data_IF_821629531895
#
_entry.id   IF_821629531895
#
_cell.length_a   1.000
_cell.length_b   1.000
_cell.length_c   1.000
_cell.angle_alpha   90.00
_cell.angle_beta   90.00
_cell.angle_gamma   90.00
#
_symmetry.space_group_name_H-M   'P 1'
#
loop_
_entity.id
_entity.type
_entity.pdbx_description
1 polymer ?
#
# COMPACT_ATOMS: atom_id res chain seq x y z
N UNK A 1 23.87 3.45 11.82
CA UNK A 1 22.54 3.73 12.50
C UNK A 1 21.88 4.66 11.85
N UNK A 2 22.63 5.87 11.08
CA UNK A 2 21.84 6.56 10.28
C UNK A 2 21.19 6.19 9.26
N UNK A 3 22.16 5.11 8.11
CA UNK A 3 21.71 4.89 7.16
C UNK A 3 20.59 4.04 7.27
N UNK A 4 20.90 3.18 8.67
CA UNK A 4 19.46 2.09 8.85
C UNK A 4 18.34 2.94 8.47
N UNK A 5 18.25 4.02 9.87
CA UNK A 5 17.05 4.43 10.19
C UNK A 5 16.58 5.27 9.00
N UNK A 6 17.55 5.54 8.37
CA UNK A 6 16.60 6.13 6.18
C UNK A 6 16.06 5.59 5.85
N UNK A 7 16.95 3.91 5.64
CA UNK A 7 16.39 2.89 4.73
C UNK A 7 14.93 2.70 5.35
N UNK A 8 14.70 2.29 6.80
CA UNK A 8 13.38 2.03 7.14
C UNK A 8 12.40 3.16 7.09
N UNK A 9 12.74 4.04 7.53
CA UNK A 9 12.05 5.35 7.94
C UNK A 9 11.45 5.91 6.07
N UNK A 10 12.19 6.06 5.40
CA UNK A 10 11.59 6.11 3.51
C UNK A 10 11.57 5.15 2.76
N UNK A 11 10.98 3.79 3.34
CA UNK A 11 10.89 2.80 2.57
C UNK A 11 9.40 1.84 3.82
N UNK A 12 9.90 0.66 4.19
CA UNK A 12 8.69 0.24 4.77
C UNK A 12 7.98 0.89 5.81
N UNK A 13 8.28 2.03 6.77
CA UNK A 13 7.73 2.99 7.26
C UNK A 13 6.89 3.64 6.71
N UNK A 14 7.26 4.32 5.71
CA UNK A 14 6.50 5.19 5.21
C UNK A 14 5.65 4.94 4.57
N UNK A 15 5.71 3.54 3.87
CA UNK A 15 4.84 2.57 3.17
C UNK A 15 3.85 2.14 4.52
N UNK A 16 4.13 1.71 5.67
CA UNK A 16 3.07 1.16 6.34
C UNK A 16 2.04 2.04 7.02
N UNK A 17 2.77 3.57 7.08
CA UNK A 17 2.08 4.45 7.73
C UNK A 17 1.10 4.92 7.05
N UNK A 18 1.05 5.13 5.55
CA UNK A 18 0.73 5.52 4.90
C UNK A 18 -0.56 4.68 4.61
N UNK A 19 -0.56 3.41 3.90
CA UNK A 19 -1.72 2.63 3.42
C UNK A 19 -1.72 1.51 4.29
N UNK A 20 -1.09 0.96 5.63
CA UNK A 20 -0.90 -0.23 6.51
C UNK A 20 -0.08 -1.31 5.26
N UNK A 21 -0.66 -2.54 6.14
CA UNK A 21 0.38 -3.61 5.88
C UNK A 21 -0.43 -4.12 4.08
N UNK A 22 -1.23 -4.60 4.69
CA UNK A 22 -2.04 -5.59 3.40
C UNK A 22 -2.50 -4.67 2.37
N UNK A 23 -3.05 -3.30 2.47
CA UNK A 23 -3.52 -2.08 1.41
C UNK A 23 -1.87 -2.15 0.43
N UNK A 24 -0.46 -1.91 1.43
CA UNK A 24 0.35 -1.66 0.78
C UNK A 24 1.28 -3.08 -0.18
N UNK A 25 0.87 -4.26 0.05
CA UNK A 25 1.10 -5.50 -0.69
C UNK A 25 0.28 -5.67 -1.86
N UNK A 26 -0.99 -5.01 -1.52
CA UNK A 26 -2.07 -5.38 -2.55
C UNK A 26 -1.67 -4.15 -3.56
N UNK A 27 -1.06 -2.72 -3.47
CA UNK A 27 -0.88 -1.72 -4.34
C UNK A 27 0.54 -2.29 -5.00
N UNK A 28 1.04 -3.11 -4.56
CA UNK A 28 2.49 -3.30 -5.07
C UNK A 28 2.42 -4.13 -6.18
N UNK A 29 1.37 -5.16 -6.09
CA UNK A 29 0.67 -6.13 -7.01
C UNK A 29 0.09 -6.04 -8.31
N UNK A 30 0.34 -5.83 -9.59
CA UNK A 30 -1.38 -5.22 -10.70
C UNK A 30 -1.75 -6.64 -10.12
N UNK A 31 -3.32 -6.05 -9.80
CA UNK A 31 -4.31 -6.81 -9.95
C UNK A 31 -4.50 -7.33 -8.74
N UNK A 32 -3.39 -6.60 -7.29
CA UNK A 32 -3.56 -6.88 -5.80
C UNK A 32 -3.52 -8.46 -5.80
N UNK A 33 -4.15 -9.00 -4.57
CA UNK A 33 -3.61 -10.37 -3.81
C UNK A 33 -4.29 -11.12 -5.04
N UNK A 34 -5.66 -10.52 -5.79
CA UNK A 34 -5.91 -12.36 -6.97
C UNK A 34 -4.82 -12.52 -7.94
N UNK A 35 -4.36 -11.25 -8.31
CA UNK A 35 -3.00 -11.79 -8.96
C UNK A 35 -1.57 -12.54 -8.31
N UNK A 36 -1.83 -11.75 -7.28
CA UNK A 36 -0.52 -12.70 -6.25
C UNK A 36 -1.06 -14.88 -6.57
N UNK A 37 -2.44 -14.70 -6.08
CA UNK A 37 -2.66 -16.56 -6.26
C UNK A 37 -2.52 -17.01 -7.55
N UNK A 38 -2.55 -16.14 -8.75
CA UNK A 38 -2.61 -16.71 -10.39
C UNK A 38 -0.87 -16.56 -10.48
N UNK A 39 -0.40 -15.68 -9.81
CA UNK A 39 1.55 -16.18 -10.06
C UNK A 39 1.76 -16.63 -9.22
N UNK A 40 1.37 -17.04 -7.74
CA UNK A 40 2.24 -18.27 -7.07
C UNK A 40 1.73 -19.48 -6.81
N UNK A 41 0.60 -19.48 -7.31
CA UNK A 41 -0.41 -20.96 -7.49
C UNK A 41 -1.29 -21.06 -6.49
N UNK A 42 -1.79 -22.09 -6.42
CA UNK A 42 -3.06 -22.94 -6.19
C UNK A 42 -3.63 -22.48 -4.12
N UNK A 43 -1.90 -22.80 -3.75
CA UNK A 43 -1.72 -23.01 -1.73
C UNK A 43 -2.20 -21.65 -1.62
N UNK A 44 -1.83 -20.63 -1.80
CA UNK A 44 -2.37 -19.06 -1.14
C UNK A 44 -3.91 -18.80 -1.28
N UNK A 45 -4.55 -19.39 -2.24
CA UNK A 45 -5.96 -18.95 -2.85
C UNK A 45 -6.39 -18.58 -1.85
N UNK A 46 -7.25 -19.13 -0.94
CA UNK A 46 -8.10 -19.04 0.30
C UNK A 46 -8.03 -18.11 0.97
N UNK A 47 -6.43 -17.55 1.07
CA UNK A 47 -6.63 -16.58 2.24
C UNK A 47 -6.42 -15.27 1.11
N UNK A 48 -5.78 -15.47 -0.03
CA UNK A 48 -5.85 -14.50 -0.98
C UNK A 48 -6.97 -13.53 -1.48
N UNK A 49 -8.28 -14.32 -1.46
CA UNK A 49 -9.05 -13.82 -1.74
C UNK A 49 -10.09 -13.19 -0.55
N UNK A 50 -9.58 -13.70 0.69
CA UNK A 50 -10.10 -12.94 1.61
C UNK A 50 -9.38 -11.53 1.97
N UNK A 51 -8.43 -11.48 1.75
CA UNK A 51 -7.44 -10.56 1.65
C UNK A 51 -8.17 -9.23 0.75
N UNK A 52 -8.21 -9.86 -0.62
CA UNK A 52 -8.24 -9.19 -1.70
C UNK A 52 -10.11 -8.77 -1.17
N UNK A 53 -10.81 -9.27 -0.95
CA UNK A 53 -11.88 -8.95 -0.53
C UNK A 53 -11.97 -7.75 0.63
N UNK A 54 -11.16 -7.92 1.93
CA UNK A 54 -11.30 -7.22 2.97
C UNK A 54 -10.29 -6.05 2.06
N UNK A 55 -9.10 -5.82 1.30
CA UNK A 55 -8.48 -4.72 0.88
C UNK A 55 -9.56 -3.98 -0.28
N UNK A 56 -11.07 -4.64 -0.90
CA UNK A 56 -11.89 -3.86 -1.59
C UNK A 56 -12.38 -3.31 -1.17
N UNK A 57 -13.23 -3.62 0.26
CA UNK A 57 -14.19 -2.86 1.14
C UNK A 57 -13.37 -1.96 2.06
N UNK A 58 -12.12 -2.20 2.84
CA UNK A 58 -11.10 -0.74 3.15
C UNK A 58 -11.30 0.21 2.04
N UNK A 59 -10.51 -0.07 1.04
CA UNK A 59 -10.54 1.28 -0.20
C UNK A 59 -11.99 1.84 -0.37
N UNK A 60 -13.13 0.87 -0.56
CA UNK A 60 -14.35 1.36 -0.42
C UNK A 60 -14.93 2.51 0.47
N UNK A 61 -14.53 1.94 1.84
CA UNK A 61 -15.02 2.50 3.01
C UNK A 61 -14.17 3.93 3.02
N UNK A 62 -12.74 4.11 2.16
CA UNK A 62 -11.82 5.74 2.87
C UNK A 62 -12.66 6.66 2.15
N UNK A 63 -12.06 7.54 2.82
CA UNK A 63 -12.63 8.96 2.81
C UNK A 63 -12.52 8.93 1.20
N UNK A 64 -13.24 9.56 0.76
CA UNK A 64 -12.87 10.45 -1.11
C UNK A 64 -11.60 11.10 -0.79
N UNK A 65 -11.67 12.20 0.21
CA UNK A 65 -10.28 12.97 -0.06
C UNK A 65 -9.01 12.29 -0.10
N UNK A 66 -8.95 10.70 0.73
CA UNK A 66 -7.74 10.41 0.98
C UNK A 66 -7.79 9.24 -0.30
N UNK A 67 -8.60 9.21 -1.03
CA UNK A 67 -8.58 7.69 -2.08
C UNK A 67 -9.75 6.76 -2.00
N UNK A 68 -10.60 6.32 -2.68
CA UNK A 68 -11.63 5.54 -2.34
C UNK A 68 -11.51 4.33 -3.84
N UNK A 69 -10.49 4.51 -4.43
CA UNK A 69 -10.74 4.05 -5.67
C UNK A 69 -8.98 3.46 -5.57
N UNK A 70 -8.64 2.34 -6.18
CA UNK A 70 -7.23 1.77 -6.12
C UNK A 70 -6.44 2.90 -6.77
N UNK A 71 -7.01 3.64 -7.50
CA UNK A 71 -6.18 5.11 -8.32
C UNK A 71 -6.14 6.22 -7.88
N UNK A 72 -7.20 6.63 -7.04
CA UNK A 72 -7.24 7.65 -5.83
C UNK A 72 -6.50 7.34 -4.75
N UNK A 73 -6.27 6.24 -4.31
CA UNK A 73 -5.29 5.64 -3.16
C UNK A 73 -3.79 5.80 -3.81
N UNK A 74 -3.52 5.33 -4.92
CA UNK A 74 -2.28 5.41 -5.27
C UNK A 74 -1.71 6.99 -5.49
N UNK A 75 -2.96 8.20 -5.92
CA UNK A 75 -2.06 9.39 -5.73
C UNK A 75 -2.42 10.02 -4.69
N UNK A 76 -3.45 9.48 -3.84
CA UNK A 76 -2.51 10.00 -2.63
C UNK A 76 -1.45 9.94 -1.85
N UNK A 77 -1.34 8.23 -2.00
CA UNK A 77 -0.29 7.59 -1.13
C UNK A 77 1.00 8.51 -2.01
N UNK A 78 0.93 9.04 -3.30
CA UNK A 78 2.12 9.73 -3.79
C UNK A 78 2.49 11.03 -3.40
N UNK A 79 1.32 11.54 -3.29
CA UNK A 79 1.07 12.85 -2.46
C UNK A 79 1.79 12.61 -0.81
N UNK A 80 1.26 12.06 -0.33
CA UNK A 80 1.83 11.73 1.25
C UNK A 80 3.44 11.37 1.31
N UNK A 81 3.44 10.43 0.22
CA UNK A 81 5.20 10.10 0.46
C UNK A 81 6.09 11.33 0.26
N UNK A 82 5.25 12.48 -0.99
CA UNK A 82 6.19 13.63 -1.29
C UNK A 82 6.11 14.89 -0.28
N UNK A 83 4.87 14.34 0.24
CA UNK A 83 5.13 15.56 1.35
C UNK A 83 5.91 15.06 3.17
N UNK A 84 5.52 13.85 2.99
CA UNK A 84 7.28 13.13 4.28
C UNK A 84 8.19 13.66 3.95
N UNK A 85 8.81 13.45 2.75
CA UNK A 85 10.09 14.01 2.02
C UNK A 85 10.65 15.23 2.34
N UNK A 86 9.42 15.92 1.97
CA UNK A 86 9.67 17.13 1.68
C UNK A 86 9.94 17.42 3.32
N UNK A 87 9.16 17.52 4.20
CA UNK A 87 9.27 17.67 5.66
C UNK A 87 10.49 17.48 6.62
N UNK A 88 10.96 16.04 5.58
CA UNK A 88 12.57 15.40 6.05
C UNK A 88 13.68 16.28 5.44
N UNK A 89 13.04 17.51 4.40
CA UNK A 89 13.94 18.34 3.88
C UNK A 89 14.44 17.22 2.51
N UNK A 90 14.14 16.03 1.91
CA UNK A 90 14.66 14.93 1.03
C UNK A 90 14.56 15.81 -0.78
N UNK A 91 12.91 16.70 -0.44
CA UNK A 91 12.40 17.01 -1.69
C UNK A 91 12.88 18.48 -1.44
#
# INVERSE_FOLDING_TARGET
VEDMDKAIMFGPGMRMAVTGQLLTISLGVEGGFRAIADKYGEESTPWNEVYAQGVDEEIANRDPSIGNTVDSVCKFRDYAFAELLKLHKLL
#
